data_IF_087998928024
#
_entry.id   IF_087998928024
#
_cell.length_a   1.000
_cell.length_b   1.000
_cell.length_c   1.000
_cell.angle_alpha   90.00
_cell.angle_beta   90.00
_cell.angle_gamma   90.00
#
_symmetry.space_group_name_H-M   'P 1'
#
loop_
_entity.id
_entity.type
_entity.pdbx_description
1 polymer ?
#
# COMPACT_ATOMS: atom_id res chain seq x y z
N UNK A 1 -23.76 -1.30 -1.30
CA UNK A 1 -22.77 -1.94 -1.30
C UNK A 1 -22.02 -1.61 -3.12
N UNK A 2 -21.14 -1.13 -3.51
CA UNK A 2 -20.88 -0.71 -4.74
C UNK A 2 -19.87 -2.12 -5.57
N UNK A 3 -20.17 -2.86 -6.36
CA UNK A 3 -19.18 -3.78 -6.95
C UNK A 3 -18.35 -3.48 -7.25
N UNK A 4 -17.58 -4.81 -5.89
CA UNK A 4 -16.05 -4.61 -6.44
C UNK A 4 -15.69 -4.91 -8.03
N UNK A 5 -14.63 -4.15 -8.14
CA UNK A 5 -14.28 -4.14 -9.55
C UNK A 5 -12.91 -4.64 -10.04
N UNK A 6 -12.74 -5.80 -9.85
CA UNK A 6 -11.74 -6.67 -10.33
C UNK A 6 -11.06 -5.63 -11.18
N UNK A 7 -11.14 -4.94 -12.25
CA UNK A 7 -10.55 -4.56 -13.41
C UNK A 7 -9.54 -3.47 -12.84
N UNK A 8 -9.66 -2.64 -11.74
CA UNK A 8 -9.05 -1.60 -11.52
C UNK A 8 -7.55 -2.42 -10.95
N UNK A 9 -7.50 -3.26 -10.39
CA UNK A 9 -5.99 -4.08 -10.35
C UNK A 9 -5.62 -4.17 -12.00
N UNK A 10 -5.97 -4.70 -12.65
CA UNK A 10 -5.11 -4.65 -14.19
C UNK A 10 -4.94 -3.55 -15.02
N UNK A 11 -5.05 -2.18 -14.21
CA UNK A 11 -4.71 -0.83 -15.27
C UNK A 11 -3.50 -0.73 -14.90
N UNK A 12 -2.68 -0.06 -15.14
CA UNK A 12 -1.22 0.41 -15.49
C UNK A 12 -1.34 1.79 -16.42
N UNK A 13 -0.24 2.52 -14.96
CA UNK A 13 0.55 3.74 -15.73
C UNK A 13 1.16 3.71 -16.94
N UNK A 14 1.59 5.01 -17.42
CA UNK A 14 2.96 4.76 -18.38
C UNK A 14 3.93 4.35 -18.16
N UNK A 15 4.21 4.27 -17.08
CA UNK A 15 5.66 3.60 -16.26
C UNK A 15 4.95 1.78 -16.03
N UNK A 16 4.11 1.56 -16.39
CA UNK A 16 3.96 -0.15 -16.43
C UNK A 16 3.11 -0.18 -14.85
N UNK A 17 2.90 0.95 -13.52
CA UNK A 17 2.98 0.87 -12.42
C UNK A 17 1.30 0.52 -12.50
N UNK A 18 0.73 -0.49 -11.27
CA UNK A 18 -0.22 -0.90 -11.13
C UNK A 18 -0.86 0.28 -10.01
N UNK A 19 -2.14 0.07 -9.30
CA UNK A 19 -2.42 0.85 -8.43
C UNK A 19 -2.20 0.28 -6.97
N UNK A 20 -1.74 -1.22 -7.27
CA UNK A 20 -0.82 -1.74 -6.16
C UNK A 20 0.22 -1.48 -5.62
N UNK A 21 1.30 -0.81 -7.01
CA UNK A 21 2.60 -1.07 -7.26
C UNK A 21 2.71 0.79 -6.49
N UNK A 22 1.67 1.70 -7.20
CA UNK A 22 1.44 3.25 -6.40
C UNK A 22 1.24 2.99 -5.14
N UNK A 23 0.43 2.23 -4.80
CA UNK A 23 -0.05 1.99 -3.37
C UNK A 23 1.58 1.62 -2.32
N UNK A 24 2.35 0.91 -2.86
CA UNK A 24 3.67 0.51 -2.25
C UNK A 24 4.80 1.50 -2.43
N UNK A 25 4.66 2.08 -3.39
CA UNK A 25 5.58 3.23 -3.86
C UNK A 25 5.28 4.31 -2.93
N UNK A 26 3.85 4.76 -2.71
CA UNK A 26 3.82 5.66 -1.59
C UNK A 26 3.40 5.61 -0.12
N UNK A 27 4.14 4.64 0.55
CA UNK A 27 4.11 3.81 1.71
C UNK A 27 2.25 3.49 2.04
N UNK A 28 1.42 3.58 1.16
CA UNK A 28 -0.38 3.76 1.68
C UNK A 28 -0.79 2.09 2.11
N UNK A 29 -0.07 1.81 3.36
CA UNK A 29 -0.49 0.10 3.42
C UNK A 29 -1.37 0.41 4.26
N UNK A 30 -2.54 0.72 4.01
CA UNK A 30 -4.01 0.48 4.28
C UNK A 30 -4.65 0.44 2.43
N UNK A 31 -4.24 1.25 1.48
CA UNK A 31 -4.79 1.18 0.11
C UNK A 31 -3.83 -0.06 0.10
N UNK A 32 -2.72 -0.55 -0.15
CA UNK A 32 -2.07 -1.56 -0.03
C UNK A 32 -3.18 -2.66 0.20
N UNK A 33 -3.19 -2.77 1.16
CA UNK A 33 -4.02 -4.23 1.77
C UNK A 33 -5.25 -4.71 1.07
N UNK A 34 -5.79 -3.07 0.61
CA UNK A 34 -7.31 -3.23 0.76
C UNK A 34 -7.28 -3.49 -0.93
N UNK A 35 -6.53 -2.99 -1.68
CA UNK A 35 -5.92 -4.00 -2.84
C UNK A 35 -5.61 -4.79 -3.30
N UNK A 36 -4.93 -5.45 -2.42
CA UNK A 36 -4.58 -6.81 -2.20
C UNK A 36 -5.60 -7.41 -1.99
N UNK A 37 -6.33 -7.55 -1.19
CA UNK A 37 -7.45 -8.30 -0.96
C UNK A 37 -8.48 -8.13 -1.82
N UNK A 38 -9.14 -7.07 -2.46
CA UNK A 38 -9.79 -7.02 -4.18
C UNK A 38 -9.21 -7.29 -4.65
N UNK A 39 -8.45 -7.48 -5.76
CA UNK A 39 -7.91 -8.15 -6.58
C UNK A 39 -6.83 -9.17 -6.75
N UNK A 40 -6.74 -10.19 -5.33
CA UNK A 40 -6.41 -11.21 -4.77
C UNK A 40 -6.65 -12.20 -5.49
N UNK A 41 -7.65 -12.84 -6.16
CA UNK A 41 -8.03 -13.66 -7.24
C UNK A 41 -7.16 -13.50 -8.50
N UNK A 42 -7.33 -12.25 -8.92
CA UNK A 42 -6.12 -11.96 -10.25
C UNK A 42 -4.96 -10.94 -10.05
N UNK A 43 -4.36 -11.09 -8.97
CA UNK A 43 -3.06 -10.89 -9.17
C UNK A 43 -1.91 -11.78 -9.48
N UNK A 44 -1.15 -11.52 -10.72
CA UNK A 44 -0.12 -12.25 -11.27
C UNK A 44 0.87 -11.23 -10.77
N UNK A 45 2.15 -11.74 -11.22
CA UNK A 45 3.30 -11.46 -10.86
C UNK A 45 3.72 -9.80 -11.56
N UNK A 46 3.26 -9.27 -12.90
CA UNK A 46 2.99 -8.34 -13.02
C UNK A 46 2.52 -7.17 -12.56
N UNK A 47 1.44 -7.38 -11.50
CA UNK A 47 1.12 -6.42 -10.34
C UNK A 47 2.43 -5.40 -9.34
N UNK A 48 3.36 -6.48 -9.58
CA UNK A 48 4.08 -6.36 -8.09
C UNK A 48 5.53 -5.75 -8.88
N UNK A 49 5.55 -5.24 -10.42
CA UNK A 49 6.48 -5.26 -11.23
C UNK A 49 6.44 -3.90 -12.38
N UNK A 50 7.14 -2.77 -11.87
CA UNK A 50 7.26 -1.62 -13.13
C UNK A 50 7.54 -2.35 -14.38
N UNK A 51 7.73 -1.29 -15.13
CA UNK A 51 8.50 -0.69 -16.38
C UNK A 51 9.65 -0.43 -15.73
N UNK A 52 11.35 -0.85 -16.07
CA UNK A 52 12.30 -1.01 -15.66
C UNK A 52 12.65 -2.00 -14.55
N UNK A 53 11.89 -2.83 -14.50
CA UNK A 53 11.95 -4.30 -13.24
C UNK A 53 11.81 -4.02 -11.87
N UNK A 54 11.82 -2.44 -11.25
CA UNK A 54 11.68 -2.44 -9.92
C UNK A 54 10.09 -3.69 -9.87
N UNK A 55 10.75 -3.57 -8.58
CA UNK A 55 9.03 -4.55 -7.78
C UNK A 55 8.76 -3.38 -6.46
N UNK A 56 7.32 -4.14 -5.90
CA UNK A 56 6.90 -3.11 -4.93
C UNK A 56 8.24 -3.41 -3.53
N UNK A 57 8.89 -4.49 -3.66
CA UNK A 57 9.54 -4.37 -2.75
C UNK A 57 10.99 -3.61 -2.76
N UNK A 58 11.26 -3.49 -3.53
CA UNK A 58 12.13 -2.59 -4.04
C UNK A 58 12.20 -0.61 -3.58
N UNK A 59 10.40 -0.43 -4.54
CA UNK A 59 10.24 0.59 -3.82
C UNK A 59 9.78 0.96 -2.60
N UNK A 60 8.99 -0.06 -2.00
CA UNK A 60 8.70 -0.40 -0.28
C UNK A 60 10.10 0.24 0.83
N UNK A 61 11.27 -0.44 0.27
CA UNK A 61 12.65 -1.06 0.83
C UNK A 61 13.58 0.66 0.51
N UNK A 62 13.44 1.55 -0.94
CA UNK A 62 13.72 2.01 -0.96
C UNK A 62 13.53 3.94 -0.23
N UNK A 63 12.12 3.80 0.05
CA UNK A 63 11.36 4.65 1.01
C UNK A 63 11.32 4.11 2.52
N UNK A 64 12.11 3.46 2.80
CA UNK A 64 11.94 3.11 4.32
C UNK A 64 10.46 2.52 4.54
N UNK A 65 9.81 2.23 4.24
CA UNK A 65 8.74 1.67 4.22
C UNK A 65 8.60 0.28 5.22
N UNK A 66 9.28 0.36 6.32
CA UNK A 66 9.70 -1.22 6.39
C UNK A 66 8.71 -2.18 7.17
N UNK A 67 7.85 -1.44 7.24
CA UNK A 67 6.45 -2.10 7.60
C UNK A 67 5.27 -2.82 6.69
N UNK A 68 5.46 -1.80 5.45
CA UNK A 68 4.91 -2.68 4.18
C UNK A 68 5.79 -3.42 3.41
N UNK A 69 7.07 -3.01 3.68
CA UNK A 69 8.46 -4.22 2.96
C UNK A 69 8.13 -5.01 3.61
N UNK A 70 8.40 -5.43 5.05
CA UNK A 70 8.27 -6.39 5.36
C UNK A 70 6.96 -7.39 5.65
N UNK A 71 5.56 -6.98 5.40
CA UNK A 71 4.30 -7.29 4.76
C UNK A 71 4.46 -8.16 3.54
N UNK A 72 4.73 -7.22 2.49
CA UNK A 72 5.20 -7.45 1.25
C UNK A 72 6.30 -8.55 0.89
N UNK A 73 7.30 -9.20 2.02
CA UNK A 73 8.20 -10.00 2.15
C UNK A 73 7.48 -11.35 2.53
N UNK A 74 6.54 -11.27 3.67
CA UNK A 74 5.77 -12.53 4.39
C UNK A 74 4.64 -12.85 3.42
N UNK A 75 3.97 -12.05 2.71
CA UNK A 75 3.07 -12.29 1.67
C UNK A 75 3.81 -13.12 0.36
N UNK A 76 5.49 -12.27 -0.16
CA UNK A 76 5.38 -13.00 -1.50
C UNK A 76 7.00 -13.16 -1.60
N UNK A 77 7.17 -14.32 -0.72
CA UNK A 77 9.01 -14.25 -0.45
C UNK A 77 9.60 -14.16 -1.91
N UNK A 78 9.51 -14.59 -2.77
CA UNK A 78 9.92 -14.83 -4.34
C UNK A 78 10.35 -13.18 -4.50
N UNK A 79 9.87 -12.06 -4.29
CA UNK A 79 10.27 -10.72 -4.84
C UNK A 79 11.49 -11.34 -3.50
N UNK A 80 11.87 -11.25 -3.22
CA UNK A 80 13.62 -10.92 -2.43
C UNK A 80 14.81 -11.45 -3.63
N UNK A 81 14.23 -12.11 -4.34
CA UNK A 81 15.01 -13.19 -5.63
C UNK A 81 14.82 -12.13 -6.58
N UNK A 82 13.96 -11.25 -6.87
CA UNK A 82 13.78 -10.60 -8.40
C UNK A 82 14.73 -9.40 -8.09
N UNK A 83 15.38 -9.26 -9.43
CA UNK A 83 16.02 -8.27 -9.59
C UNK A 83 15.47 -7.16 -10.47
N UNK A 84 16.11 -5.95 -10.28
CA UNK A 84 15.60 -4.75 -11.32
C UNK A 84 16.17 -5.03 -12.83
N UNK A 85 16.43 -4.18 -13.80
CA UNK A 85 16.69 -4.06 -14.84
C UNK A 85 18.39 -3.72 -15.10
N UNK A 86 19.02 -3.37 -13.77
CA UNK A 86 20.05 -3.04 -13.64
C UNK A 86 21.00 -4.44 -12.41
N UNK A 87 20.10 -5.58 -12.27
CA UNK A 87 20.44 -6.51 -11.51
C UNK A 87 20.68 -6.78 -10.07
N UNK A 88 20.21 -5.46 -9.52
CA UNK A 88 20.21 -5.06 -8.03
C UNK A 88 18.72 -5.96 -7.73
N UNK A 89 18.90 -6.04 -6.38
CA UNK A 89 17.93 -7.03 -5.57
C UNK A 89 17.74 -6.27 -4.35
N UNK A 90 16.19 -6.41 -3.99
CA UNK A 90 15.87 -5.83 -3.02
C UNK A 90 16.76 -5.84 -1.97
N UNK A 91 17.23 -6.66 -1.54
CA UNK A 91 18.56 -6.80 -0.26
C UNK A 91 19.63 -6.33 -0.69
N UNK A 92 20.39 -5.97 -1.59
CA UNK A 92 20.98 -4.83 -2.03
C UNK A 92 20.65 -3.65 -1.36
N UNK A 93 19.61 -3.05 -1.59
CA UNK A 93 18.82 -1.74 -1.15
C UNK A 93 19.00 -1.69 0.30
N UNK A 94 18.69 -2.85 0.84
CA UNK A 94 18.79 -2.59 2.32
C UNK A 94 20.14 -2.67 3.06
N UNK A 95 21.09 -2.78 2.07
CA UNK A 95 22.57 -3.19 2.43
C UNK A 95 22.85 -1.81 2.51
N UNK A 96 22.53 -0.97 1.41
CA UNK A 96 22.68 0.34 1.54
C UNK A 96 22.41 1.37 2.23
N UNK A 97 21.73 1.18 3.41
CA UNK A 97 21.09 1.85 4.19
C UNK A 97 21.32 1.52 5.67
N UNK A 98 22.22 1.81 6.22
CA UNK A 98 22.83 2.02 7.57
C UNK A 98 22.25 1.89 8.26
N UNK A 99 21.18 2.72 8.30
CA UNK A 99 19.79 2.81 9.27
C UNK A 99 19.38 1.75 9.44
N UNK A 100 18.86 1.14 8.55
CA UNK A 100 18.09 -0.49 9.07
C UNK A 100 18.77 -1.35 9.45
N UNK A 101 20.56 -1.69 9.87
CA UNK A 101 21.04 -1.82 11.25
C UNK A 101 21.40 -1.31 12.20
N UNK A 102 21.62 -1.84 13.53
CA UNK A 102 22.34 -1.41 14.48
C UNK A 102 23.77 -1.47 14.52
N UNK A 103 24.10 -2.10 13.79
CA UNK A 103 25.75 -2.22 13.40
C UNK A 103 26.07 -1.14 12.55
N UNK A 104 25.60 -0.34 11.65
CA UNK A 104 25.46 0.72 10.63
C UNK A 104 24.82 1.91 11.48
N UNK A 105 24.77 2.19 12.88
CA UNK A 105 23.81 3.43 13.33
C UNK A 105 24.90 3.12 14.76
N UNK A 106 26.01 4.36 14.35
CA UNK A 106 26.69 5.21 15.88
C UNK A 106 25.79 5.99 16.59
N UNK A 107 24.79 5.22 17.56
CA UNK A 107 24.24 5.43 18.75
C UNK A 107 25.13 6.17 20.15
N UNK A 108 25.09 7.41 20.64
CA UNK A 108 25.17 7.89 21.50
C UNK A 108 25.27 7.33 22.78
N UNK A 109 25.88 7.02 23.86
CA UNK A 109 25.37 6.44 25.25
C UNK A 109 23.64 6.96 25.71
N UNK A 110 22.82 7.79 25.50
CA UNK A 110 21.54 7.92 25.93
C UNK A 110 20.86 7.40 24.74
N UNK A 111 21.21 7.46 23.70
CA UNK A 111 20.39 6.76 22.36
C UNK A 111 20.66 5.24 22.60
N UNK A 112 21.75 4.93 22.75
CA UNK A 112 22.20 3.50 23.14
C UNK A 112 20.99 2.69 24.41
N UNK A 113 20.36 3.33 25.13
CA UNK A 113 19.80 3.35 26.48
C UNK A 113 18.04 3.16 25.86
N UNK A 114 17.64 4.18 25.25
CA UNK A 114 16.28 4.09 24.80
C UNK A 114 16.56 3.92 23.83
N UNK A 115 17.30 3.15 23.07
CA UNK A 115 17.09 1.60 21.64
C UNK A 115 16.66 0.60 23.00
N UNK A 116 17.31 0.22 23.81
CA UNK A 116 16.96 -0.71 24.28
C UNK A 116 15.69 -0.42 25.15
N UNK A 117 15.38 0.46 25.51
CA UNK A 117 14.06 0.75 25.90
C UNK A 117 13.05 0.86 25.65
N UNK A 118 12.68 1.01 23.97
CA UNK A 118 11.42 0.76 22.95
C UNK A 118 11.46 -0.56 22.95
N UNK A 119 10.35 -1.18 23.66
CA UNK A 119 9.92 -2.26 23.09
C UNK A 119 9.46 -2.10 21.41
N UNK A 120 9.86 -3.29 20.98
CA UNK A 120 9.64 -3.32 19.28
C UNK A 120 8.66 -4.81 19.31
N UNK A 121 7.31 -3.86 18.65
CA UNK A 121 6.23 -5.39 18.88
C UNK A 121 6.20 -5.90 17.65
N UNK A 122 6.58 -6.89 17.53
CA UNK A 122 6.73 -8.03 16.20
C UNK A 122 5.49 -7.91 15.61
N UNK A 123 5.21 -7.37 14.51
CA UNK A 123 4.25 -7.52 13.58
C UNK A 123 3.60 -8.58 13.11
N UNK A 124 2.21 -8.20 13.60
CA UNK A 124 1.32 -9.47 13.64
C UNK A 124 0.84 -9.42 12.33
N UNK A 125 0.60 -10.54 12.15
CA UNK A 125 -0.21 -10.85 11.08
C UNK A 125 -1.80 -10.47 10.82
N UNK A 126 -1.72 -9.65 9.75
CA UNK A 126 -2.99 -9.18 9.68
C UNK A 126 -4.04 -10.21 9.35
N UNK A 127 -5.09 -9.34 10.14
CA UNK A 127 -6.90 -9.93 10.07
C UNK A 127 -7.20 -9.50 9.10
N UNK A 128 -7.49 -9.76 7.77
CA UNK A 128 -8.10 -9.05 6.78
C UNK A 128 -9.32 -8.32 7.17
N UNK A 129 -10.19 -8.98 7.61
CA UNK A 129 -11.80 -8.96 8.36
C UNK A 129 -11.62 -7.34 8.95
N UNK A 130 -10.84 -7.55 10.11
CA UNK A 130 -10.40 -5.98 10.81
C UNK A 130 -9.93 -5.34 10.57
N UNK A 131 -9.18 -5.05 9.16
CA UNK A 131 -9.16 -3.93 8.25
C UNK A 131 -9.73 -3.45 7.47
N UNK A 132 -10.90 -4.20 6.53
CA UNK A 132 -11.87 -4.10 5.84
C UNK A 132 -12.81 -3.18 6.67
N UNK A 133 -13.06 -3.48 8.04
CA UNK A 133 -13.89 -2.99 8.97
C UNK A 133 -13.29 -1.52 9.47
N UNK A 134 -11.56 -1.34 9.03
CA UNK A 134 -11.18 -0.32 9.52
C UNK A 134 -12.09 0.84 8.30
N UNK A 135 -11.66 0.29 7.00
CA UNK A 135 -11.97 0.67 5.86
C UNK A 135 -13.68 1.26 5.53
N UNK A 136 -14.09 -0.02 5.90
CA UNK A 136 -15.66 0.37 6.56
C UNK A 136 -15.27 1.92 7.11
N UNK A 137 -15.12 2.71 6.60
CA UNK A 137 -15.27 4.13 7.71
C UNK A 137 -16.86 4.33 8.10
N UNK A 138 -17.03 4.57 9.16
CA UNK A 138 -18.61 5.43 9.52
C UNK A 138 -19.03 6.16 8.22
N UNK A 139 -19.73 5.94 7.36
CA UNK A 139 -19.98 6.88 6.42
C UNK A 139 -21.46 7.64 6.91
N UNK A 140 -20.14 8.49 7.77
CA UNK A 140 -21.34 9.85 7.93
C UNK A 140 -21.60 10.53 6.77
N UNK A 141 -23.17 10.70 7.00
CA UNK A 141 -23.41 11.45 5.67
C UNK A 141 -22.63 12.81 5.76
N UNK A 142 -22.12 13.06 6.20
CA UNK A 142 -21.35 14.46 6.23
C UNK A 142 -20.45 14.69 5.33
N UNK A 143 -20.72 15.40 4.30
CA UNK A 143 -19.75 15.27 3.03
C UNK A 143 -19.13 17.25 3.81
N UNK A 144 -17.46 16.97 2.79
CA UNK A 144 -16.95 18.21 3.46
C UNK A 144 -17.93 19.36 2.36
N UNK A 145 -18.21 20.53 3.13
CA UNK A 145 -19.12 21.78 2.77
C UNK A 145 -19.42 21.97 1.39
N UNK A 146 -18.18 21.54 0.69
CA UNK A 146 -17.34 22.08 -0.67
C UNK A 146 -18.32 20.99 -2.00
N UNK A 147 -18.94 19.75 -1.26
CA UNK A 147 -18.80 18.79 -1.61
C UNK A 147 -20.96 18.38 -1.89
N UNK A 148 -21.61 19.62 -0.54
CA UNK A 148 -22.88 19.56 -0.52
C UNK A 148 -23.37 20.02 -1.75
N UNK A 149 -23.36 21.07 -2.49
CA UNK A 149 -23.94 21.26 -3.76
C UNK A 149 -24.31 20.30 -4.87
N UNK A 150 -22.80 19.73 -4.75
CA UNK A 150 -22.80 18.79 -6.10
C UNK A 150 -23.96 17.37 -6.04
N UNK A 151 -23.95 16.67 -4.52
CA UNK A 151 -24.84 15.95 -3.87
C UNK A 151 -26.43 16.22 -4.48
N UNK A 152 -26.05 17.45 -3.58
CA UNK A 152 -27.94 18.07 -4.27
C UNK A 152 -28.19 18.41 -5.50
N UNK A 153 -27.52 18.70 -6.07
CA UNK A 153 -27.77 18.62 -7.75
C UNK A 153 -28.05 17.26 -8.14
N UNK A 154 -27.06 16.37 -8.02
CA UNK A 154 -27.48 15.14 -8.83
C UNK A 154 -28.84 14.44 -8.15
N UNK A 155 -29.35 14.64 -6.33
CA UNK A 155 -30.77 14.34 -5.91
C UNK A 155 -31.53 14.65 -6.54
N UNK A 156 -31.06 15.95 -7.14
CA UNK A 156 -32.83 16.87 -7.80
C UNK A 156 -32.65 16.43 -9.31
N UNK A 157 -31.70 15.49 -9.92
CA UNK A 157 -31.50 15.16 -10.70
C UNK A 157 -32.30 13.77 -11.32
N UNK A 158 -31.58 12.59 -10.12
CA UNK A 158 -32.18 11.75 -10.08
C UNK A 158 -34.03 11.79 -9.62
N UNK A 159 -34.55 12.96 -8.49
CA UNK A 159 -35.79 13.46 -8.52
C UNK A 159 -36.23 13.15 -9.57
N UNK A 160 -35.86 14.29 -10.77
CA UNK A 160 -36.53 14.49 -11.81
C UNK A 160 -37.03 13.44 -12.88
N UNK A 161 -35.74 12.41 -12.68
CA UNK A 161 -35.87 11.54 -13.57
C UNK A 161 -36.77 9.89 -13.04
N UNK A 162 -37.36 9.99 -11.84
CA UNK A 162 -38.28 9.40 -11.11
C UNK A 162 -39.62 9.78 -11.54
N UNK A 163 -39.99 11.19 -11.05
CA UNK A 163 -40.92 11.49 -11.59
C UNK A 163 -41.85 12.07 -12.95
N UNK A 164 -40.73 12.19 -13.83
CA UNK A 164 -40.58 11.96 -15.15
C UNK A 164 -40.69 11.04 -15.86
N UNK A 165 -41.39 9.60 -15.52
CA UNK A 165 -41.84 8.22 -15.69
C UNK A 165 -42.93 8.05 -15.47
#
# INVERSE_FOLDING_TARGET
MYPSHPSLGNERNQMGESPLFLAALHGKTDIFLCLHHICSEHLDNSYYRRNGGETILHCAIKRECWDLAYRILLQHKTLVESVDEHGILPLNLIADKPAAFRSGCHLGWWNEIMYHCIPVDVLKPIDPEQMIEGCKGKVSPHFPENYKTCVNFYRLLEKMARDGR
#
